data_IF_635846841636
#
_entry.id   IF_635846841636
#
_cell.length_a   1.000
_cell.length_b   1.000
_cell.length_c   1.000
_cell.angle_alpha   90.00
_cell.angle_beta   90.00
_cell.angle_gamma   90.00
#
_symmetry.space_group_name_H-M   'P 1'
#
loop_
_entity.id
_entity.type
_entity.pdbx_description
1 polymer ?
#
# COMPACT_ATOMS: atom_id res chain seq x y z
N UNK A 1 8.16 -11.99 -3.97
CA UNK A 1 9.20 -11.58 -2.99
C UNK A 1 10.84 -10.14 -2.89
N UNK A 2 11.40 -10.71 -4.37
CA UNK A 2 12.51 -9.67 -4.79
C UNK A 2 11.88 -8.44 -4.84
N UNK A 3 10.59 -8.34 -5.40
CA UNK A 3 10.13 -6.30 -5.57
C UNK A 3 9.56 -6.42 -4.10
N UNK A 4 9.80 -7.10 -3.43
CA UNK A 4 9.28 -6.55 -1.42
C UNK A 4 10.85 -6.49 -1.29
N UNK A 5 11.85 -6.82 -1.70
CA UNK A 5 12.92 -6.79 -1.06
C UNK A 5 13.51 -5.40 -1.86
N UNK A 6 13.06 -5.19 -2.98
CA UNK A 6 13.45 -3.78 -3.61
C UNK A 6 12.98 -2.59 -2.87
N UNK A 7 11.40 -2.66 -2.47
CA UNK A 7 11.08 -1.84 -1.66
C UNK A 7 11.48 -1.29 -0.37
N UNK A 8 11.72 -2.23 0.05
CA UNK A 8 12.67 -2.39 1.74
C UNK A 8 13.82 -1.57 1.38
N UNK A 9 14.83 -1.96 0.22
CA UNK A 9 15.97 -1.40 0.23
C UNK A 9 15.72 -0.18 -0.42
N UNK A 10 14.78 0.19 -1.26
CA UNK A 10 14.03 1.77 -1.74
C UNK A 10 14.18 2.89 -1.16
N UNK A 11 13.34 2.42 0.21
CA UNK A 11 12.67 3.12 1.10
C UNK A 11 13.22 2.98 2.52
N UNK A 12 14.26 2.12 2.21
CA UNK A 12 14.79 1.87 3.74
C UNK A 12 14.23 1.37 5.22
N UNK A 13 13.45 0.40 4.36
CA UNK A 13 12.12 -0.22 5.36
C UNK A 13 13.20 -0.75 6.35
N UNK A 14 12.66 -1.35 7.75
CA UNK A 14 13.42 -2.71 8.31
C UNK A 14 11.80 -3.67 8.02
N UNK A 15 12.83 -4.77 8.59
CA UNK A 15 12.21 -6.43 8.74
C UNK A 15 12.35 -7.13 9.64
N UNK A 16 11.52 -7.82 9.76
CA UNK A 16 11.54 -9.39 11.03
C UNK A 16 11.56 -10.35 10.58
N UNK A 17 11.23 -11.35 11.15
CA UNK A 17 10.45 -12.94 10.08
C UNK A 17 9.60 -12.78 9.48
N UNK A 18 8.53 -11.91 10.39
CA UNK A 18 7.13 -11.98 10.35
C UNK A 18 6.15 -10.45 9.60
N UNK A 19 7.16 -9.62 9.33
CA UNK A 19 6.83 -7.99 9.11
C UNK A 19 7.87 -7.69 8.47
N UNK A 20 7.02 -6.39 7.68
CA UNK A 20 7.97 -5.63 6.77
C UNK A 20 7.37 -3.95 7.69
N UNK A 21 8.32 -3.35 8.46
CA UNK A 21 8.10 -2.32 9.36
C UNK A 21 8.26 -0.89 8.19
N UNK A 22 7.42 -0.29 8.34
CA UNK A 22 7.85 1.14 7.89
C UNK A 22 7.97 1.98 8.90
N UNK A 23 8.79 2.56 8.97
CA UNK A 23 8.98 4.30 9.87
C UNK A 23 8.09 5.32 9.22
N UNK A 24 7.31 6.59 9.83
CA UNK A 24 6.86 7.17 9.91
C UNK A 24 6.70 8.44 10.71
N UNK A 25 7.00 9.65 10.32
CA UNK A 25 6.57 10.61 11.05
C UNK A 25 5.13 10.98 11.55
N UNK A 26 4.28 11.55 12.19
CA UNK A 26 2.89 12.01 12.62
C UNK A 26 3.01 13.49 12.27
N UNK A 27 1.79 13.39 12.58
CA UNK A 27 1.58 15.48 12.74
C UNK A 27 2.25 16.10 13.27
N UNK A 28 2.29 15.33 14.26
CA UNK A 28 3.36 15.90 16.12
C UNK A 28 5.02 15.82 15.73
N UNK A 29 5.29 15.15 14.89
CA UNK A 29 6.87 15.07 14.76
C UNK A 29 7.55 13.58 15.15
N UNK A 30 6.21 13.04 15.87
CA UNK A 30 6.74 11.84 16.70
C UNK A 30 6.94 10.78 15.65
N UNK A 31 8.17 9.99 16.05
CA UNK A 31 8.31 8.76 14.87
C UNK A 31 7.40 7.02 15.47
N UNK A 32 6.62 7.03 14.80
CA UNK A 32 6.01 5.66 14.72
C UNK A 32 6.21 4.73 13.58
N UNK A 33 6.08 3.46 14.18
CA UNK A 33 6.07 2.34 12.53
C UNK A 33 4.55 1.27 12.58
N UNK A 34 4.34 1.40 11.45
CA UNK A 34 3.31 0.88 10.83
C UNK A 34 4.27 -0.71 10.61
N UNK A 35 3.44 -1.75 11.33
CA UNK A 35 3.90 -3.12 10.74
C UNK A 35 3.22 -4.18 10.00
N UNK A 36 4.03 -4.47 8.82
CA UNK A 36 3.07 -5.10 7.28
C UNK A 36 3.27 -6.63 7.60
N UNK A 37 2.62 -7.79 8.14
CA UNK A 37 2.48 -9.19 7.86
C UNK A 37 2.91 -9.88 6.54
N UNK A 38 3.89 -10.28 6.80
CA UNK A 38 4.96 -10.50 5.08
C UNK A 38 3.72 -11.50 4.60
N UNK A 39 2.82 -11.58 3.83
CA UNK A 39 2.25 -12.59 3.24
C UNK A 39 1.82 -12.04 1.89
N UNK A 40 1.48 -12.73 1.11
CA UNK A 40 0.94 -12.76 -0.30
C UNK A 40 0.04 -11.54 -1.17
N UNK A 41 -0.75 -11.55 -0.22
CA UNK A 41 -1.79 -10.83 -0.40
C UNK A 41 -2.94 -10.22 1.09
N UNK A 42 -3.27 -8.86 1.04
CA UNK A 42 -4.48 -8.87 2.13
C UNK A 42 -5.44 -8.20 1.54
N UNK A 43 -6.94 -9.04 1.95
CA UNK A 43 -8.16 -8.97 1.81
C UNK A 43 -8.82 -8.11 2.45
N UNK A 44 -9.30 -6.44 1.72
CA UNK A 44 -10.14 -5.90 2.54
C UNK A 44 -11.97 -6.09 2.39
N UNK A 45 -12.42 -6.29 2.93
CA UNK A 45 -13.87 -5.93 2.88
C UNK A 45 -14.59 -4.88 3.47
N UNK A 46 -15.22 -4.62 2.01
CA UNK A 46 -16.07 -3.18 2.14
C UNK A 46 -17.42 -3.26 2.51
N UNK A 47 -18.29 -1.97 3.36
CA UNK A 47 -19.45 -2.43 3.68
C UNK A 47 -20.58 -2.85 2.35
N UNK A 48 -20.31 -2.63 1.36
CA UNK A 48 -21.42 -3.11 0.43
C UNK A 48 -21.20 -4.74 0.33
N UNK A 49 -20.09 -5.43 0.98
CA UNK A 49 -20.37 -6.89 0.89
C UNK A 49 -19.22 -7.44 -0.46
N UNK A 50 -18.47 -6.83 -1.03
CA UNK A 50 -17.48 -6.73 -1.93
C UNK A 50 -16.03 -6.87 -1.09
N UNK A 51 -15.12 -7.46 -1.87
CA UNK A 51 -13.73 -7.75 -1.22
C UNK A 51 -12.97 -7.26 -1.99
N UNK A 52 -11.43 -7.24 -1.80
CA UNK A 52 -10.31 -6.64 -2.83
C UNK A 52 -9.40 -7.29 -2.24
N UNK A 53 -8.53 -8.24 -3.05
CA UNK A 53 -7.20 -8.52 -2.28
C UNK A 53 -6.35 -7.52 -3.40
N UNK A 54 -5.23 -7.16 -1.87
CA UNK A 54 -4.25 -6.41 -2.50
C UNK A 54 -2.90 -7.02 -2.38
N UNK A 55 -1.81 -7.00 -2.97
CA UNK A 55 -0.42 -7.56 -2.99
C UNK A 55 0.01 -6.68 -1.87
N UNK A 56 0.92 -7.41 -1.05
CA UNK A 56 1.76 -6.66 -0.02
C UNK A 56 2.47 -5.31 -0.26
N UNK A 57 3.22 -5.56 -1.88
CA UNK A 57 3.88 -4.74 -2.82
C UNK A 57 2.49 -3.27 -2.78
N UNK A 58 1.76 -3.16 -2.52
CA UNK A 58 0.65 -1.92 -2.95
C UNK A 58 0.49 -1.69 -1.40
N UNK A 59 0.63 -2.31 -0.29
CA UNK A 59 0.11 -2.29 0.49
C UNK A 59 1.38 -1.43 1.31
N UNK A 60 1.97 -1.82 0.84
CA UNK A 60 3.68 -1.01 1.87
C UNK A 60 3.65 -0.08 1.24
N UNK A 61 3.15 0.14 -0.65
CA UNK A 61 3.59 1.76 -0.74
C UNK A 61 2.40 2.73 -0.49
N UNK A 62 1.10 2.18 -0.11
CA UNK A 62 -0.17 2.55 0.43
C UNK A 62 0.21 3.02 1.37
N UNK A 63 1.21 2.50 2.36
CA UNK A 63 1.20 3.03 3.74
C UNK A 63 2.71 4.01 3.92
N UNK A 64 3.47 3.94 2.94
CA UNK A 64 4.52 4.64 2.64
C UNK A 64 3.81 6.24 2.20
N UNK A 65 3.24 6.30 1.11
CA UNK A 65 2.35 7.71 0.62
C UNK A 65 1.26 8.08 1.80
N UNK A 66 0.85 7.55 2.10
CA UNK A 66 -0.49 7.89 3.60
C UNK A 66 -0.15 7.06 4.97
N UNK A 67 1.02 7.23 5.39
CA UNK A 67 1.10 6.48 6.89
C UNK A 67 0.07 7.02 7.81
N UNK A 68 -0.58 7.93 7.66
CA UNK A 68 -1.37 8.56 8.63
C UNK A 68 -2.90 7.62 8.26
N UNK A 69 -3.40 6.98 7.38
CA UNK A 69 -4.34 6.68 7.16
C UNK A 69 -4.74 4.99 7.21
N UNK A 70 -5.67 4.87 7.35
CA UNK A 70 -6.20 3.26 7.33
C UNK A 70 -5.58 2.68 6.31
N UNK A 71 -5.41 1.64 5.92
CA UNK A 71 -4.75 0.84 5.17
C UNK A 71 -6.12 0.92 4.00
N UNK A 72 -7.17 0.33 4.24
CA UNK A 72 -8.27 0.34 3.48
C UNK A 72 -8.48 1.91 2.40
N UNK A 73 -8.40 3.23 3.18
CA UNK A 73 -8.50 4.36 2.72
C UNK A 73 -7.26 4.76 1.61
N UNK A 74 -5.71 4.12 2.20
CA UNK A 74 -4.71 4.28 1.71
C UNK A 74 -5.02 3.60 0.35
N UNK A 75 -5.40 2.22 -0.21
CA UNK A 75 -5.18 1.38 -0.84
C UNK A 75 -5.89 2.08 -2.32
N UNK A 76 -7.45 2.80 -1.37
CA UNK A 76 -8.23 3.39 -2.20
C UNK A 76 -7.62 4.61 -3.29
N UNK A 77 -6.81 5.10 -2.22
CA UNK A 77 -6.47 6.40 -3.01
C UNK A 77 -4.95 6.29 -3.65
N UNK A 78 -4.56 5.15 -3.33
CA UNK A 78 -3.45 4.63 -4.39
C UNK A 78 -3.94 4.29 -5.62
N UNK A 79 -5.11 3.60 -5.37
CA UNK A 79 -5.42 3.05 -7.12
C UNK A 79 -6.16 4.01 -7.66
N UNK A 80 -6.82 5.02 -6.77
CA UNK A 80 -7.49 6.02 -7.58
C UNK A 80 -6.86 6.85 -8.37
N UNK A 81 -5.78 7.42 -7.99
CA UNK A 81 -4.55 8.35 -8.34
C UNK A 81 -3.97 7.21 -9.45
N UNK A 82 -3.73 5.78 -9.43
CA UNK A 82 -3.14 4.87 -10.62
C UNK A 82 -4.38 5.33 -11.91
N UNK A 83 -5.58 5.08 -11.44
CA UNK A 83 -6.25 5.10 -12.53
C UNK A 83 -6.87 6.65 -13.32
N UNK A 84 -6.13 7.51 -12.60
CA UNK A 84 -5.85 9.01 -13.15
C UNK A 84 -4.54 8.97 -13.69
N UNK A 85 -3.31 8.79 -13.58
CA UNK A 85 -2.28 8.75 -14.01
C UNK A 85 -2.59 7.85 -15.48
N UNK A 86 -3.46 6.86 -15.53
CA UNK A 86 -3.34 6.44 -16.71
C UNK A 86 -4.80 7.11 -17.48
N UNK A 87 -4.18 8.00 -18.09
CA UNK A 87 -5.57 8.78 -19.67
C UNK A 87 -6.16 7.18 -19.98
N UNK A 88 -7.58 7.36 -20.22
CA UNK A 88 -8.13 5.69 -20.73
C UNK A 88 -7.40 5.87 -22.51
N UNK A 89 -7.06 4.91 -22.38
CA UNK A 89 -6.62 4.17 -23.56
C UNK A 89 -7.38 3.30 -23.71
N UNK A 90 -8.37 2.97 -23.97
CA UNK A 90 -9.43 2.69 -24.70
C UNK A 90 -11.13 3.02 -24.74
N UNK A 91 -11.26 3.36 -26.29
CA UNK A 91 -11.24 2.74 -27.46
C UNK A 91 -12.15 3.52 -28.22
N UNK A 92 -11.00 4.16 -28.88
CA UNK A 92 -11.99 4.81 -30.59
C UNK A 92 -11.86 3.57 -31.49
N UNK A 93 -13.63 3.64 -31.97
CA UNK A 93 -13.98 3.18 -33.01
C UNK A 93 -13.82 1.23 -33.13
N UNK A 94 -14.85 0.81 -33.47
CA UNK A 94 -15.70 0.86 -35.12
C UNK A 94 -17.38 0.21 -34.19
#
# INVERSE_FOLDING_TARGET
MEEINELIKRYGLEEDPEHVIIPFTDKNGHIKRCYLLKRKFFRIIYPEGHHVDYPLTEAIEATIRYPELLLSEALYLLHKELSLQTPDISENKE
#
